data_IF_099754659427
#
_entry.id   IF_099754659427
#
_cell.length_a   1.000
_cell.length_b   1.000
_cell.length_c   1.000
_cell.angle_alpha   90.00
_cell.angle_beta   90.00
_cell.angle_gamma   90.00
#
_symmetry.space_group_name_H-M   'P 1'
#
loop_
_entity.id
_entity.type
_entity.pdbx_description
1 polymer ?
#
# COMPACT_ATOMS: atom_id res chain seq x y z
N UNK A 1 11.83 -5.05 -14.86
CA UNK A 1 11.01 -6.10 -13.87
C UNK A 1 10.33 -5.47 -12.80
N UNK A 2 9.03 -5.64 -12.90
CA UNK A 2 8.40 -4.97 -12.18
C UNK A 2 7.96 -5.69 -10.32
N UNK A 3 8.24 -4.55 -9.99
CA UNK A 3 8.41 -5.28 -8.13
C UNK A 3 6.96 -4.74 -7.82
N UNK A 4 6.29 -5.88 -6.58
CA UNK A 4 5.25 -6.01 -5.86
C UNK A 4 5.86 -6.02 -4.39
N UNK A 5 5.31 -4.89 -3.82
CA UNK A 5 5.67 -4.30 -2.19
C UNK A 5 4.35 -5.13 -1.26
N UNK A 6 4.54 -6.08 -0.67
CA UNK A 6 3.82 -6.73 0.30
C UNK A 6 4.18 -5.78 1.56
N UNK A 7 2.88 -4.87 1.88
CA UNK A 7 3.59 -3.90 3.06
C UNK A 7 1.92 -4.06 3.79
N UNK A 8 1.86 -4.38 5.35
CA UNK A 8 0.90 -3.91 6.10
C UNK A 8 1.32 -3.35 7.11
N UNK A 9 0.49 -2.46 7.66
CA UNK A 9 0.31 -1.63 8.94
C UNK A 9 -1.22 -1.77 9.81
N UNK A 10 -0.82 -1.03 10.70
CA UNK A 10 -2.06 -1.44 12.28
C UNK A 10 -2.30 -0.10 12.69
N UNK A 11 -3.76 0.68 12.49
CA UNK A 11 -3.90 1.97 13.45
C UNK A 11 -4.85 1.74 13.97
N UNK A 12 -5.33 2.16 14.75
CA UNK A 12 -5.70 2.77 15.78
C UNK A 12 -6.77 4.01 16.11
N UNK A 13 -7.82 4.30 15.36
CA UNK A 13 -8.56 5.90 15.76
C UNK A 13 -10.15 5.58 16.04
N UNK A 14 -10.68 6.61 16.46
CA UNK A 14 -12.09 6.90 16.80
C UNK A 14 -13.16 6.26 16.03
N UNK A 15 -12.50 6.15 14.71
CA UNK A 15 -13.47 5.75 13.46
C UNK A 15 -12.86 4.42 13.14
N UNK A 16 -13.73 3.72 12.12
CA UNK A 16 -12.98 2.84 11.34
C UNK A 16 -12.42 3.19 10.46
N UNK A 17 -13.28 3.98 9.52
CA UNK A 17 -11.89 5.06 8.26
C UNK A 17 -10.62 5.27 9.03
N UNK A 18 -11.30 6.36 10.35
CA UNK A 18 -9.64 6.68 10.49
C UNK A 18 -8.49 5.51 11.15
N UNK A 19 -9.12 4.84 11.45
CA UNK A 19 -8.30 3.33 11.67
C UNK A 19 -7.86 2.67 10.31
N UNK A 20 -8.20 2.69 9.19
CA UNK A 20 -7.83 1.99 8.48
C UNK A 20 -6.90 3.02 7.95
N UNK A 21 -7.06 4.39 7.51
CA UNK A 21 -6.47 5.52 6.86
C UNK A 21 -4.83 5.54 7.69
N UNK A 22 -5.33 5.36 9.59
CA UNK A 22 -3.84 4.89 10.18
C UNK A 22 -2.95 4.03 10.24
N UNK A 23 -4.29 2.87 9.25
CA UNK A 23 -3.33 1.50 9.02
C UNK A 23 -2.38 1.91 7.96
N UNK A 24 -3.08 2.55 6.74
CA UNK A 24 -2.42 2.59 5.39
C UNK A 24 -1.27 3.68 6.14
N UNK A 25 -1.13 4.56 7.30
CA UNK A 25 -0.33 5.58 7.08
C UNK A 25 1.11 4.78 7.70
N UNK A 26 0.82 3.88 8.92
CA UNK A 26 1.86 2.85 9.11
C UNK A 26 2.57 2.32 8.05
N UNK A 27 1.79 2.19 6.97
CA UNK A 27 2.05 0.91 6.25
C UNK A 27 2.66 2.51 4.64
N UNK A 28 3.20 3.62 4.91
CA UNK A 28 3.63 4.71 4.43
C UNK A 28 2.64 4.88 2.70
N UNK A 29 1.43 4.50 3.02
CA UNK A 29 0.37 4.20 1.93
C UNK A 29 -0.60 5.44 1.87
N UNK A 30 -0.92 5.85 2.79
CA UNK A 30 -2.25 7.02 2.94
C UNK A 30 -1.99 7.80 1.95
N UNK A 31 -1.08 8.52 1.61
CA UNK A 31 -1.12 9.71 0.49
C UNK A 31 -1.46 9.13 -0.73
N UNK A 32 -1.61 8.09 -1.25
CA UNK A 32 -1.55 7.55 -2.59
C UNK A 32 -3.39 7.14 -2.83
N UNK A 33 -3.32 7.44 -4.07
CA UNK A 33 -4.86 7.04 -5.04
C UNK A 33 -4.96 5.39 -4.93
N UNK A 34 -5.64 4.40 -4.14
CA UNK A 34 -5.22 3.00 -3.65
C UNK A 34 -6.26 2.56 -5.31
N UNK A 35 -6.48 1.36 -5.73
CA UNK A 35 -7.48 0.72 -7.18
C UNK A 35 -6.89 -0.82 -6.61
N UNK A 36 -7.83 -0.93 -5.67
CA UNK A 36 -8.27 -2.61 -5.85
C UNK A 36 -8.22 -3.41 -7.33
N UNK A 37 -7.14 -4.22 -7.21
CA UNK A 37 -7.45 -5.20 -8.26
C UNK A 37 -7.47 -6.61 -7.92
N UNK A 38 -7.58 -7.74 -9.12
CA UNK A 38 -8.01 -8.98 -8.89
C UNK A 38 -7.21 -10.04 -8.44
N UNK A 39 -6.24 -9.59 -7.52
CA UNK A 39 -4.80 -9.87 -6.69
C UNK A 39 -3.99 -11.33 -7.31
N UNK A 40 -3.74 -10.75 -9.26
CA UNK A 40 -3.39 -11.46 -9.88
C UNK A 40 -1.71 -10.99 -9.63
N UNK A 41 -0.56 -11.95 -9.53
CA UNK A 41 1.18 -11.61 -10.04
C UNK A 41 1.22 -12.04 -10.82
N UNK A 42 1.97 -10.90 -12.02
CA UNK A 42 2.58 -11.71 -12.96
C UNK A 42 3.87 -12.57 -12.99
N UNK A 43 3.49 -13.24 -14.14
CA UNK A 43 5.24 -14.77 -14.40
C UNK A 43 6.46 -13.68 -13.30
N UNK A 44 6.67 -12.59 -13.99
CA UNK A 44 7.94 -12.03 -13.98
C UNK A 44 8.12 -10.79 -12.80
N UNK A 45 7.36 -10.73 -12.24
CA UNK A 45 6.89 -9.81 -11.27
C UNK A 45 7.82 -11.01 -9.75
N UNK A 46 8.59 -9.42 -9.18
CA UNK A 46 9.29 -10.03 -7.85
C UNK A 46 8.57 -9.58 -6.66
N UNK A 47 8.80 -10.20 -5.78
CA UNK A 47 7.79 -9.49 -4.70
C UNK A 47 8.71 -9.75 -3.30
N UNK A 48 8.68 -8.83 -2.59
CA UNK A 48 9.50 -8.60 -1.58
C UNK A 48 8.35 -8.25 -0.90
N UNK A 49 8.87 -8.77 0.69
CA UNK A 49 8.10 -8.00 2.19
C UNK A 49 8.62 -6.85 2.37
N UNK A 50 8.62 -5.82 3.00
CA UNK A 50 9.06 -4.82 3.23
C UNK A 50 8.15 -4.52 4.53
N UNK A 51 8.58 -3.81 5.51
CA UNK A 51 7.55 -3.41 6.65
C UNK A 51 6.66 -1.44 6.16
N UNK A 52 7.78 -1.22 5.41
CA UNK A 52 7.01 0.13 4.84
C UNK A 52 6.77 0.49 3.37
N UNK A 53 5.93 0.86 2.74
CA UNK A 53 6.03 0.74 1.43
C UNK A 53 6.84 2.08 1.13
N UNK A 54 8.29 1.72 -0.15
CA UNK A 54 8.98 3.16 -0.27
C UNK A 54 8.33 3.82 -1.05
N UNK A 55 9.58 5.14 -1.05
CA UNK A 55 8.50 6.08 -2.00
C UNK A 55 8.46 5.58 -3.24
N UNK A 56 6.82 5.87 -4.04
CA UNK A 56 6.54 5.32 -5.16
C UNK A 56 6.15 6.20 -6.21
N UNK A 57 6.73 7.51 -5.50
CA UNK A 57 6.04 8.98 -6.26
C UNK A 57 5.32 9.86 -5.77
N UNK A 58 5.01 11.00 -6.27
CA UNK A 58 4.78 11.97 -5.49
C UNK A 58 3.35 11.82 -4.99
N UNK A 59 3.14 12.30 -3.78
CA UNK A 59 1.70 11.99 -3.28
C UNK A 59 0.32 12.60 -4.18
N UNK A 60 -0.62 11.49 -4.22
CA UNK A 60 -1.87 11.46 -5.02
C UNK A 60 -1.82 10.60 -6.30
N UNK A 61 -0.99 9.96 -6.23
CA UNK A 61 -0.45 9.34 -6.94
C UNK A 61 -1.40 8.42 -7.92
N UNK A 62 -1.85 7.45 -8.65
CA UNK A 62 -2.67 6.06 -8.30
C UNK A 62 -1.98 4.97 -8.45
N UNK A 63 -2.02 4.37 -7.43
CA UNK A 63 -1.24 2.75 -6.55
C UNK A 63 -2.32 1.73 -6.95
N UNK A 64 -1.87 0.48 -7.73
CA UNK A 64 -2.57 -0.60 -7.36
C UNK A 64 -2.48 -1.57 -6.27
N UNK A 65 -3.32 -1.54 -5.82
CA UNK A 65 -3.14 -2.55 -5.00
C UNK A 65 -3.90 -3.93 -4.37
#
# INVERSE_FOLDING_TARGET
MNTIHVAGGVGVADTAMASYDAALADANLHNYNLVAVSSVVPAEATVVAVEEAPDLGPAGNRLTV
#
